data_IF_955735669858
#
_entry.id   IF_955735669858
#
_cell.length_a   1.000
_cell.length_b   1.000
_cell.length_c   1.000
_cell.angle_alpha   90.00
_cell.angle_beta   90.00
_cell.angle_gamma   90.00
#
_symmetry.space_group_name_H-M   'P 1'
#
loop_
_entity.id
_entity.type
_entity.pdbx_description
1 polymer ?
#
# COMPACT_ATOMS: atom_id res chain seq x y z
N UNK A 1 13.32 -49.48 17.17
CA UNK A 1 12.72 -48.17 16.43
C UNK A 1 11.56 -48.23 15.28
N UNK A 2 10.68 -48.14 15.30
CA UNK A 2 9.33 -47.87 14.71
C UNK A 2 9.59 -47.59 13.05
N UNK A 3 9.51 -48.68 12.22
CA UNK A 3 9.20 -48.13 11.01
C UNK A 3 8.04 -47.16 10.69
N UNK A 4 8.75 -46.09 10.40
CA UNK A 4 7.82 -45.23 9.86
C UNK A 4 7.67 -44.94 8.38
N UNK A 5 6.09 -45.06 7.57
CA UNK A 5 5.86 -44.78 6.40
C UNK A 5 6.34 -43.70 5.71
N UNK A 6 7.57 -43.51 4.96
CA UNK A 6 7.86 -42.74 4.48
C UNK A 6 6.46 -41.96 3.35
N UNK A 7 6.50 -40.67 3.82
CA UNK A 7 5.08 -39.87 2.99
C UNK A 7 5.62 -39.03 1.65
N UNK A 8 6.65 -38.64 2.06
CA UNK A 8 6.98 -37.58 1.54
C UNK A 8 8.56 -38.27 0.49
N UNK A 9 7.56 -39.17 -0.37
CA UNK A 9 8.35 -39.95 -1.33
C UNK A 9 8.35 -39.83 -2.76
N UNK A 10 8.99 -40.19 -4.25
CA UNK A 10 9.35 -39.86 -5.01
C UNK A 10 7.70 -39.42 -6.10
N UNK A 11 6.74 -40.73 -5.85
CA UNK A 11 5.36 -40.55 -6.36
C UNK A 11 4.90 -38.63 -5.46
N UNK A 12 5.15 -38.82 -4.56
CA UNK A 12 4.51 -37.18 -4.17
C UNK A 12 5.26 -36.33 -4.68
N UNK A 13 6.72 -35.98 -4.78
CA UNK A 13 6.66 -34.79 -5.33
C UNK A 13 6.62 -34.82 -6.79
N UNK A 14 6.74 -35.51 -7.45
CA UNK A 14 5.62 -36.17 -9.49
C UNK A 14 4.68 -35.41 -8.73
N UNK A 15 3.53 -35.51 -8.09
CA UNK A 15 2.02 -35.27 -7.97
C UNK A 15 1.97 -33.49 -7.02
N UNK A 16 3.24 -32.89 -6.77
CA UNK A 16 3.19 -32.18 -6.15
C UNK A 16 2.66 -30.29 -6.34
N UNK A 17 1.25 -29.88 -6.59
CA UNK A 17 1.09 -29.14 -7.20
C UNK A 17 1.98 -27.94 -6.35
N UNK A 18 2.77 -27.12 -7.01
CA UNK A 18 3.68 -25.59 -6.35
C UNK A 18 2.59 -24.58 -6.21
N UNK A 19 2.56 -23.97 -5.06
CA UNK A 19 1.56 -22.23 -4.74
C UNK A 19 2.56 -21.62 -5.94
N UNK A 20 1.64 -20.27 -5.54
CA UNK A 20 2.50 -18.98 -6.87
C UNK A 20 3.50 -19.03 -5.80
N UNK A 21 4.40 -18.41 -6.61
CA UNK A 21 6.05 -17.90 -5.86
C UNK A 21 5.44 -16.97 -4.71
N UNK A 22 4.89 -15.41 -5.37
CA UNK A 22 4.71 -15.02 -4.09
C UNK A 22 3.86 -15.45 -2.91
N UNK A 23 3.25 -16.28 -3.00
CA UNK A 23 2.07 -17.02 -1.29
C UNK A 23 3.11 -17.67 -1.05
N UNK A 24 4.22 -18.65 -1.82
CA UNK A 24 5.25 -19.36 -1.25
C UNK A 24 6.12 -18.25 -0.44
N UNK A 25 6.91 -17.31 -0.72
CA UNK A 25 7.53 -16.28 -0.04
C UNK A 25 6.61 -15.62 0.71
N UNK A 26 5.45 -15.79 1.30
CA UNK A 26 4.35 -15.35 1.96
C UNK A 26 4.88 -13.47 2.18
N UNK A 27 4.55 -13.37 0.65
CA UNK A 27 4.60 -11.59 0.76
C UNK A 27 3.23 -11.57 -0.17
N UNK A 28 2.18 -12.07 -0.45
CA UNK A 28 1.03 -11.54 -1.24
C UNK A 28 -0.18 -12.40 -0.39
N UNK A 29 -1.18 -11.98 -0.26
CA UNK A 29 -2.47 -12.65 0.04
C UNK A 29 -3.15 -11.81 -1.40
N UNK A 30 -3.51 -13.17 -2.38
CA UNK A 30 -3.94 -13.48 -3.78
C UNK A 30 -5.59 -13.43 -3.74
N UNK A 31 -5.82 -13.17 -2.42
CA UNK A 31 -7.39 -13.49 -2.07
C UNK A 31 -7.90 -12.17 -2.35
N UNK A 32 -6.70 -11.14 -1.25
CA UNK A 32 -7.33 -9.84 -1.01
C UNK A 32 -6.85 -8.85 -2.11
N UNK A 33 -6.14 -9.63 -3.04
CA UNK A 33 -4.74 -8.83 -4.35
C UNK A 33 -6.09 -8.77 -5.53
N UNK A 34 -6.90 -9.91 -5.40
CA UNK A 34 -7.42 -10.16 -6.84
C UNK A 34 -9.13 -8.92 -6.52
N UNK A 35 -9.45 -8.86 -4.75
CA UNK A 35 -10.75 -8.03 -5.36
C UNK A 35 -9.94 -6.80 -5.04
N UNK A 36 -9.24 -6.34 -4.66
CA UNK A 36 -8.34 -4.56 -4.67
C UNK A 36 -8.17 -4.39 -6.07
N UNK A 37 -7.67 -5.37 -7.11
CA UNK A 37 -7.15 -4.54 -7.92
C UNK A 37 -8.30 -5.18 -9.51
N UNK A 38 -9.42 -5.47 -9.22
CA UNK A 38 -10.49 -5.71 -9.99
C UNK A 38 -11.23 -4.90 -10.18
N UNK A 39 -11.18 -4.29 -11.42
CA UNK A 39 -11.67 -3.21 -11.84
C UNK A 39 -13.11 -3.51 -13.01
N UNK A 40 -13.77 -2.63 -12.92
CA UNK A 40 -15.06 -2.80 -13.75
C UNK A 40 -15.08 -2.67 -15.05
N UNK A 41 -15.22 -3.79 -15.87
CA UNK A 41 -15.21 -3.69 -17.31
C UNK A 41 -15.18 -2.42 -18.17
N UNK A 42 -16.73 -1.65 -17.74
CA UNK A 42 -16.74 -0.66 -18.36
C UNK A 42 -15.64 0.49 -18.36
N UNK A 43 -15.10 0.02 -17.23
CA UNK A 43 -13.88 1.55 -17.37
C UNK A 43 -12.83 1.07 -17.86
N UNK A 44 -12.72 0.91 -19.20
CA UNK A 44 -11.57 0.30 -20.36
C UNK A 44 -10.43 1.07 -20.25
N UNK A 45 -9.52 0.07 -19.91
CA UNK A 45 -7.54 0.88 -19.58
C UNK A 45 -7.74 1.42 -18.35
N UNK A 46 -8.95 2.10 -17.69
CA UNK A 46 -8.61 2.89 -16.82
C UNK A 46 -7.93 2.30 -15.61
N UNK A 47 -6.78 2.84 -15.02
CA UNK A 47 -5.84 2.38 -14.00
C UNK A 47 -6.86 2.32 -12.71
N UNK A 48 -6.80 1.33 -11.72
CA UNK A 48 -7.33 1.36 -10.44
C UNK A 48 -6.22 1.27 -9.36
N UNK A 49 -5.81 2.72 -9.12
CA UNK A 49 -4.94 3.12 -8.25
C UNK A 49 -5.22 2.37 -6.49
N UNK A 50 -4.17 2.02 -6.17
CA UNK A 50 -3.73 1.49 -4.98
C UNK A 50 -2.47 2.31 -3.92
N UNK A 51 -3.04 2.82 -2.53
CA UNK A 51 -1.86 2.78 -1.83
C UNK A 51 -1.74 1.75 -1.08
N UNK A 52 -0.42 1.19 -1.09
CA UNK A 52 0.48 0.48 -0.36
C UNK A 52 1.25 0.52 0.30
N UNK A 53 1.02 0.10 1.36
CA UNK A 53 1.41 0.56 2.88
C UNK A 53 2.52 -0.40 3.53
N UNK A 54 3.63 -0.72 3.87
CA UNK A 54 4.27 -1.69 4.34
C UNK A 54 5.66 -1.27 4.97
N UNK A 55 5.43 -2.23 5.75
CA UNK A 55 6.17 -1.61 7.44
C UNK A 55 7.68 -3.04 7.31
N UNK A 56 8.70 -2.75 7.73
CA UNK A 56 10.00 -3.13 8.10
C UNK A 56 10.33 -2.85 9.06
N UNK A 57 11.15 -3.78 9.76
CA UNK A 57 11.65 -3.68 11.19
C UNK A 57 12.38 -2.31 11.49
N UNK A 58 12.89 -1.65 10.14
CA UNK A 58 13.61 0.01 10.33
C UNK A 58 13.11 1.36 9.54
N UNK A 59 12.14 0.92 8.75
CA UNK A 59 11.70 1.58 6.98
C UNK A 59 10.24 1.56 7.24
N UNK A 60 9.28 2.64 6.83
CA UNK A 60 7.80 2.49 6.33
C UNK A 60 8.01 3.14 4.60
N UNK A 61 7.41 2.04 3.84
CA UNK A 61 7.18 2.20 2.73
C UNK A 61 6.21 2.82 2.17
N UNK A 62 5.33 3.51 1.60
CA UNK A 62 4.43 3.83 1.21
C UNK A 62 4.61 4.43 -0.77
N UNK A 63 3.62 3.69 -1.40
CA UNK A 63 3.62 3.41 -1.98
C UNK A 63 2.40 3.62 -3.37
N UNK A 64 1.88 4.49 -4.35
CA UNK A 64 1.05 4.10 -5.28
C UNK A 64 1.14 3.69 -6.64
N UNK A 65 0.69 2.41 -6.54
CA UNK A 65 0.69 1.59 -7.71
C UNK A 65 -0.84 1.07 -8.50
N UNK A 66 -0.56 1.08 -9.34
CA UNK A 66 -1.49 0.42 -10.23
C UNK A 66 -1.44 -1.03 -11.27
N UNK A 67 -2.25 -1.61 -11.13
CA UNK A 67 -1.87 -3.31 -12.11
C UNK A 67 -1.60 -3.06 -13.43
N UNK A 68 -0.94 -3.85 -14.17
CA UNK A 68 -1.35 -3.81 -15.77
C UNK A 68 -1.13 -5.40 -15.89
N UNK A 69 -0.68 -5.78 -17.20
CA UNK A 69 -0.60 -7.17 -17.47
C UNK A 69 1.01 -7.59 -17.31
N UNK A 70 1.63 -7.17 -17.75
CA UNK A 70 3.25 -7.58 -17.56
C UNK A 70 3.56 -7.47 -16.00
N UNK A 71 3.00 -6.29 -15.17
CA UNK A 71 3.21 -5.86 -13.99
C UNK A 71 2.92 -4.86 -13.03
N UNK A 72 2.61 -4.87 -11.98
CA UNK A 72 2.50 -3.48 -11.25
C UNK A 72 3.34 -2.30 -11.81
N UNK A 73 2.72 -0.88 -11.76
CA UNK A 73 3.80 0.28 -11.96
C UNK A 73 3.45 1.13 -10.87
N UNK A 74 4.68 1.50 -10.96
CA UNK A 74 4.74 2.36 -8.94
C UNK A 74 4.85 3.95 -9.90
N UNK A 75 3.88 4.80 -9.70
CA UNK A 75 3.02 6.34 -9.62
C UNK A 75 4.22 7.07 -8.81
N UNK A 76 4.40 6.81 -7.56
CA UNK A 76 5.38 7.44 -6.79
C UNK A 76 5.66 6.92 -5.58
N UNK A 77 6.64 7.29 -4.94
CA UNK A 77 7.27 6.18 -3.41
C UNK A 77 7.39 7.60 -2.70
N UNK A 78 6.86 7.00 -1.39
CA UNK A 78 8.01 7.47 -0.11
C UNK A 78 8.38 6.74 0.66
N UNK A 79 9.19 7.21 1.48
CA UNK A 79 10.13 6.43 2.48
C UNK A 79 10.09 7.04 4.07
N UNK A 80 10.33 5.89 4.95
CA UNK A 80 10.46 7.14 6.13
C UNK A 80 12.16 7.61 6.41
N UNK A 81 12.93 6.70 5.76
CA UNK A 81 14.51 7.07 5.68
C UNK A 81 14.61 8.59 4.75
N UNK A 82 13.66 9.22 4.13
CA UNK A 82 13.31 10.47 3.92
C UNK A 82 13.54 11.49 4.49
N UNK A 83 12.33 11.10 5.83
CA UNK A 83 11.81 12.06 6.58
C UNK A 83 13.13 13.15 7.81
N UNK A 84 14.04 12.63 7.70
CA UNK A 84 15.33 13.22 8.34
C UNK A 84 15.60 14.77 7.41
N UNK A 85 15.33 14.69 6.29
CA UNK A 85 15.55 15.60 5.15
C UNK A 85 14.42 16.84 6.17
N UNK A 86 13.18 16.29 6.55
CA UNK A 86 12.12 17.36 6.97
C UNK A 86 12.18 17.94 8.16
N UNK A 87 13.27 17.24 8.89
CA UNK A 87 13.63 17.46 10.41
C UNK A 87 13.11 16.53 11.37
N UNK A 88 12.54 15.65 10.98
CA UNK A 88 12.16 14.06 11.63
C UNK A 88 13.49 13.26 11.54
N UNK A 89 14.31 13.07 12.40
CA UNK A 89 15.85 12.69 12.11
C UNK A 89 15.95 11.41 13.45
N UNK A 90 14.81 11.12 14.19
CA UNK A 90 14.55 9.81 15.10
C UNK A 90 13.53 9.23 14.70
N UNK A 91 13.00 8.06 15.08
CA UNK A 91 11.57 6.96 15.66
C UNK A 91 10.82 6.91 14.33
N UNK A 92 11.45 6.52 12.82
CA UNK A 92 11.13 6.35 11.70
C UNK A 92 10.05 5.17 11.23
N UNK A 93 9.48 4.90 12.48
CA UNK A 93 9.04 3.08 12.02
C UNK A 93 7.74 3.71 13.20
N UNK A 94 7.43 4.47 13.89
CA UNK A 94 6.40 5.01 14.82
C UNK A 94 5.20 5.24 14.26
N UNK A 95 4.13 5.34 14.91
CA UNK A 95 2.71 6.24 13.98
C UNK A 95 2.81 7.74 13.26
N UNK A 96 3.56 8.49 14.20
CA UNK A 96 4.06 9.86 13.57
C UNK A 96 4.48 9.92 12.01
N UNK A 97 5.37 8.62 12.44
CA UNK A 97 6.21 8.54 11.11
C UNK A 97 5.52 8.12 9.94
N UNK A 98 4.62 7.41 9.99
CA UNK A 98 3.68 6.65 9.57
C UNK A 98 3.03 7.64 8.93
N UNK A 99 2.43 8.67 9.29
CA UNK A 99 1.89 10.15 8.84
C UNK A 99 2.21 10.71 8.36
N UNK A 100 3.20 11.36 8.53
CA UNK A 100 4.60 12.18 8.07
C UNK A 100 4.40 11.23 6.30
N UNK A 101 4.81 9.97 6.17
CA UNK A 101 5.22 9.19 5.19
C UNK A 101 3.86 9.55 4.23
N UNK A 102 2.71 9.22 4.83
CA UNK A 102 1.44 9.13 3.95
C UNK A 102 1.66 10.52 3.17
N UNK A 103 1.62 11.48 4.35
CA UNK A 103 1.44 13.27 3.38
C UNK A 103 2.33 13.19 2.55
N UNK A 104 3.66 12.88 2.45
CA UNK A 104 4.80 13.48 1.92
C UNK A 104 4.60 11.82 0.32
N UNK A 105 3.74 11.23 0.35
CA UNK A 105 3.22 10.59 -0.71
C UNK A 105 2.52 11.42 -1.52
N UNK A 106 1.44 11.48 -0.69
CA UNK A 106 -0.35 12.63 -1.35
C UNK A 106 0.66 13.96 -2.04
N UNK A 107 1.65 14.52 -1.69
CA UNK A 107 2.13 15.59 -1.71
C UNK A 107 2.72 15.36 -3.33
N UNK A 108 3.47 13.93 -3.16
CA UNK A 108 4.16 13.79 -4.61
C UNK A 108 3.37 13.55 -5.32
N UNK A 109 2.40 13.04 -5.56
CA UNK A 109 1.18 12.84 -5.91
C UNK A 109 0.38 13.80 -6.58
N UNK A 110 0.15 14.58 -5.53
CA UNK A 110 -0.85 15.75 -5.74
C UNK A 110 0.30 16.92 -6.86
N UNK A 111 1.70 17.31 -6.80
CA UNK A 111 2.36 17.77 -7.34
C UNK A 111 3.06 17.33 -8.78
N UNK A 112 2.77 15.83 -8.99
CA UNK A 112 3.18 15.03 -10.10
C UNK A 112 1.97 15.33 -10.75
N UNK A 113 1.09 15.31 -10.55
CA UNK A 113 -0.76 15.60 -11.15
C UNK A 113 -1.09 16.70 -11.55
N UNK A 114 -0.45 17.96 -10.83
CA UNK A 114 -0.86 18.98 -10.90
C UNK A 114 -1.88 20.05 -10.23
N UNK A 115 -2.10 19.01 -9.28
CA UNK A 115 -2.93 18.85 -8.62
C UNK A 115 -2.88 19.88 -6.82
N UNK A 116 -1.96 19.99 -6.70
CA UNK A 116 -1.43 20.56 -5.38
C UNK A 116 -2.16 21.67 -4.79
N UNK A 117 -2.08 22.73 -5.88
CA UNK A 117 -2.89 24.14 -5.75
C UNK A 117 -4.26 23.48 -5.53
N UNK A 118 -5.00 22.64 -6.16
CA UNK A 118 -6.49 22.42 -5.66
C UNK A 118 -6.87 21.50 -4.33
N UNK A 119 -5.40 21.00 -4.30
CA UNK A 119 -6.75 19.93 -3.24
C UNK A 119 -5.19 20.29 -2.24
N UNK A 120 -5.41 21.32 -1.49
CA UNK A 120 -4.13 21.51 -0.01
C UNK A 120 -4.79 20.45 1.30
N UNK A 121 -5.73 19.90 1.21
CA UNK A 121 -6.59 19.22 2.85
C UNK A 121 -6.38 19.85 3.55
N UNK A 122 -6.32 19.03 4.84
CA UNK A 122 -6.45 19.83 6.10
C UNK A 122 -5.02 20.24 6.97
N UNK A 123 -5.13 21.78 6.87
CA UNK A 123 -3.30 22.70 6.93
C UNK A 123 -2.87 22.58 9.20
N UNK A 124 -4.42 22.51 9.26
CA UNK A 124 -4.51 22.16 11.03
C UNK A 124 -5.14 21.01 11.13
N UNK A 125 -3.97 19.98 11.81
CA UNK A 125 -4.03 18.26 12.23
C UNK A 125 -5.17 18.17 13.47
N UNK A 126 -6.70 18.23 13.22
CA UNK A 126 -7.51 18.02 14.44
C UNK A 126 -8.00 16.95 14.64
N UNK A 127 -7.82 15.93 13.84
CA UNK A 127 -8.04 14.27 13.96
C UNK A 127 -8.92 14.14 13.57
N UNK A 128 -10.53 14.82 13.53
CA UNK A 128 -11.69 14.48 13.25
C UNK A 128 -11.59 13.89 11.51
N UNK A 129 -12.62 13.42 11.39
CA UNK A 129 -12.71 12.88 9.60
C UNK A 129 -12.86 13.76 9.20
N UNK A 130 -11.67 13.75 8.00
CA UNK A 130 -11.68 14.64 6.80
C UNK A 130 -11.80 13.32 5.36
N UNK A 131 -13.09 14.22 4.24
CA UNK A 131 -12.94 13.57 3.62
C UNK A 131 -12.49 14.70 2.12
N UNK A 132 -11.68 14.74 1.21
CA UNK A 132 -11.47 15.63 0.05
C UNK A 132 -12.78 15.51 -1.05
N UNK A 133 -13.75 16.86 -1.01
CA UNK A 133 -14.49 16.78 -1.89
C UNK A 133 -13.94 16.73 -3.28
N UNK A 134 -14.32 16.34 -4.93
CA UNK A 134 -14.49 16.78 -5.60
C UNK A 134 -14.85 18.29 -6.11
N UNK A 135 -13.52 18.95 -6.88
CA UNK A 135 -13.97 20.30 -7.48
C UNK A 135 -14.81 19.82 -9.37
N UNK A 136 -15.79 20.68 -9.33
CA UNK A 136 -15.79 20.80 -10.68
C UNK A 136 -15.38 20.41 -11.93
N UNK A 137 -13.78 21.03 -11.92
CA UNK A 137 -12.86 20.98 -12.72
C UNK A 137 -12.04 19.60 -13.34
N UNK A 138 -11.97 19.01 -11.72
CA UNK A 138 -10.82 17.98 -12.34
C UNK A 138 -11.10 17.61 -10.05
N UNK A 139 -11.21 16.26 -10.92
CA UNK A 139 -11.72 15.67 -9.48
C UNK A 139 -10.61 15.12 -8.94
N UNK A 140 -10.91 14.55 -7.57
CA UNK A 140 -10.02 14.44 -6.61
C UNK A 140 -9.29 12.80 -6.75
N UNK A 141 -7.96 13.10 -6.58
CA UNK A 141 -7.20 11.63 -6.96
C UNK A 141 -7.46 10.56 -5.70
N UNK A 142 -8.21 9.30 -6.10
CA UNK A 142 -8.58 8.65 -5.48
C UNK A 142 -8.04 7.07 -5.94
N UNK A 143 -7.57 6.71 -4.67
CA UNK A 143 -6.63 5.75 -3.83
C UNK A 143 -7.44 4.75 -2.77
N UNK A 144 -7.05 3.62 -3.22
CA UNK A 144 -7.40 2.26 -2.47
C UNK A 144 -6.45 1.88 -1.64
N UNK A 145 -6.90 1.63 -0.28
CA UNK A 145 -5.56 1.13 0.36
C UNK A 145 -5.28 -0.37 0.62
N UNK A 146 -4.07 -0.75 0.38
CA UNK A 146 -3.75 -2.15 0.37
C UNK A 146 -2.82 -2.48 1.51
N UNK A 147 -3.17 -3.16 2.59
CA UNK A 147 -2.76 -3.69 3.96
C UNK A 147 -1.73 -4.27 3.77
N UNK A 148 -1.78 -5.25 2.74
CA UNK A 148 -1.16 -6.67 2.52
C UNK A 148 -1.85 -7.15 3.39
N UNK A 149 -0.70 -8.66 4.10
CA UNK A 149 -0.75 -9.10 5.22
C UNK A 149 -0.80 -8.83 6.85
N UNK A 150 -0.75 -7.55 6.87
CA UNK A 150 -0.42 -7.17 8.33
C UNK A 150 -2.05 -7.22 8.47
N UNK A 151 -2.62 -7.32 9.63
CA UNK A 151 -3.40 -7.12 10.48
C UNK A 151 -4.13 -6.19 10.82
N UNK A 152 -5.10 -5.61 10.53
CA UNK A 152 -6.29 -4.21 10.54
C UNK A 152 -6.42 -4.36 12.18
N UNK A 153 -5.98 -3.68 13.02
CA UNK A 153 -6.29 -3.40 14.05
C UNK A 153 -6.33 -2.08 14.71
N UNK A 154 -7.20 -1.84 15.50
CA UNK A 154 -7.58 0.06 16.01
C UNK A 154 -6.26 0.65 16.09
N UNK A 155 -5.83 1.69 15.75
CA UNK A 155 -4.93 1.83 15.98
C UNK A 155 -3.43 1.42 15.37
N UNK A 156 -3.43 0.82 14.28
CA UNK A 156 -2.04 0.16 13.47
C UNK A 156 -1.72 1.22 12.52
N UNK A 157 -0.20 1.60 12.69
CA UNK A 157 0.55 2.60 12.14
C UNK A 157 -0.29 2.28 10.34
N UNK A 158 -0.03 1.35 9.75
CA UNK A 158 -1.26 1.42 8.12
C UNK A 158 -2.21 2.50 8.35
N UNK A 159 -2.84 2.56 9.46
CA UNK A 159 -3.75 3.68 9.12
C UNK A 159 -3.47 4.99 9.34
N UNK A 160 -2.09 5.23 10.33
CA UNK A 160 -1.72 6.41 10.38
C UNK A 160 -1.02 7.04 9.00
N UNK A 161 -0.33 6.21 8.28
CA UNK A 161 -0.23 6.36 6.79
C UNK A 161 -1.23 6.54 5.80
N UNK A 162 -2.73 5.94 5.86
CA UNK A 162 -3.22 6.19 5.36
C UNK A 162 -3.56 7.67 5.49
N UNK A 163 -3.92 7.80 7.22
CA UNK A 163 -4.96 9.54 7.47
C UNK A 163 -4.02 10.82 7.26
N UNK A 164 -2.43 10.26 6.92
CA UNK A 164 -2.13 11.26 6.49
C UNK A 164 -1.21 11.71 5.13
N UNK A 165 -2.16 10.39 4.20
CA UNK A 165 -2.07 10.62 2.90
C UNK A 165 -3.70 11.42 2.48
N UNK A 166 -4.64 11.17 3.52
CA UNK A 166 -6.36 11.71 3.18
C UNK A 166 -5.89 13.13 3.13
#
# INVERSE_FOLDING_TARGET
MGLVKVTKNKAYFKRFQVKFRRRREGKTDYYARKRLIWQDKNKYNTPKYRSVVRFTNKDIVCQIIYACMDGDRVMATAYSHELPRYGVKIGLTNYPAAYCTGLLLARRVLKKLKLDSMYQGQTEVNGENYLVESNAKRGAFKCFLDVGLRRTSSGANIFGALRGAV
#
